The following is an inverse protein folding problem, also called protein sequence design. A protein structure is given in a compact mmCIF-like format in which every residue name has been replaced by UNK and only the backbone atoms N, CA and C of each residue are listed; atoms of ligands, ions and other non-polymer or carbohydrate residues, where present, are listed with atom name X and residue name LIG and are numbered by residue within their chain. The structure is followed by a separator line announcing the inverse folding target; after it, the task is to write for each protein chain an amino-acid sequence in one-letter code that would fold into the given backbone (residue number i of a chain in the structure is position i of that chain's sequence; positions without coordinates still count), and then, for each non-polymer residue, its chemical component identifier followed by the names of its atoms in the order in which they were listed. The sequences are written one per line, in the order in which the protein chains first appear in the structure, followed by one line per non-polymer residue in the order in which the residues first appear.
data_IF_548259774218
#
_entry.id   IF_548259774218
#
_cell.length_a   1.000
_cell.length_b   1.000
_cell.length_c   1.000
_cell.angle_alpha   90.00
_cell.angle_beta   90.00
_cell.angle_gamma   90.00
#
_symmetry.space_group_name_H-M   'P 1'
#
loop_
_entity.id
_entity.type
_entity.pdbx_description
1 polymer ?
#
# COMPACT_ATOMS: atom_id res chain seq x y z
N UNK A 1 -0.09 -17.38 -28.63
CA UNK A 1 -1.58 -17.24 -28.94
C UNK A 1 -1.85 -18.70 -29.79
N UNK A 2 -1.60 -19.38 -31.03
CA UNK A 2 -2.25 -20.35 -31.25
C UNK A 2 -2.20 -21.31 -30.78
N UNK A 3 -1.05 -21.97 -29.54
CA UNK A 3 -1.19 -23.00 -29.01
C UNK A 3 -1.89 -23.00 -27.29
N UNK A 4 -2.40 -22.15 -27.29
CA UNK A 4 -3.37 -21.15 -25.85
C UNK A 4 -4.98 -21.41 -26.70
N UNK A 5 -4.98 -21.09 -27.57
CA UNK A 5 -6.87 -21.35 -28.32
C UNK A 5 -6.82 -23.00 -28.36
N UNK A 6 -5.63 -23.97 -28.32
CA UNK A 6 -5.91 -25.35 -29.26
C UNK A 6 -6.17 -26.33 -27.93
N UNK A 7 -6.21 -25.77 -26.64
CA UNK A 7 -6.66 -26.63 -25.60
C UNK A 7 -8.21 -26.49 -25.07
N UNK A 8 -8.92 -25.63 -25.56
CA UNK A 8 -10.36 -24.86 -25.37
C UNK A 8 -11.28 -25.55 -26.07
N UNK A 9 -11.22 -26.58 -26.85
CA UNK A 9 -12.57 -27.27 -27.43
C UNK A 9 -13.15 -28.55 -26.73
N UNK A 10 -13.03 -28.77 -25.60
CA UNK A 10 -14.20 -29.86 -25.25
C UNK A 10 -14.34 -29.29 -23.49
N UNK A 11 -15.03 -29.85 -23.20
CA UNK A 11 -16.22 -29.90 -21.90
C UNK A 11 -14.75 -30.06 -20.11
N UNK A 12 -14.44 -28.75 -20.65
CA UNK A 12 -13.40 -28.46 -19.05
C UNK A 12 -13.96 -28.56 -17.71
N UNK A 13 -13.52 -29.72 -16.90
CA UNK A 13 -13.92 -30.04 -15.21
C UNK A 13 -13.95 -28.76 -14.92
N UNK A 14 -14.27 -28.47 -13.81
CA UNK A 14 -14.18 -26.97 -12.79
C UNK A 14 -12.66 -27.04 -12.45
N UNK A 15 -12.15 -28.06 -11.89
CA UNK A 15 -10.75 -28.25 -11.58
C UNK A 15 -9.62 -27.66 -12.83
N UNK A 16 -9.65 -28.30 -14.16
CA UNK A 16 -9.26 -27.63 -15.19
C UNK A 16 -9.58 -26.22 -15.18
N UNK A 17 -10.76 -25.23 -15.19
CA UNK A 17 -11.24 -23.99 -15.13
C UNK A 17 -10.13 -23.18 -14.36
N UNK A 18 -10.33 -23.61 -12.56
CA UNK A 18 -9.50 -22.75 -11.66
C UNK A 18 -8.12 -22.95 -12.02
N UNK A 19 -7.82 -24.07 -12.37
CA UNK A 19 -6.12 -23.97 -12.88
C UNK A 19 -5.74 -22.86 -13.69
N UNK A 20 -6.69 -22.98 -15.41
CA UNK A 20 -6.91 -22.20 -16.16
C UNK A 20 -6.88 -20.37 -16.23
N UNK A 21 -7.68 -20.19 -15.30
CA UNK A 21 -7.97 -18.51 -14.66
C UNK A 21 -6.72 -18.63 -13.54
N UNK A 22 -6.23 -19.61 -12.98
CA UNK A 22 -4.98 -19.19 -11.64
C UNK A 22 -3.81 -18.99 -12.88
N UNK A 23 -3.49 -19.67 -14.51
CA UNK A 23 -3.07 -19.05 -15.31
C UNK A 23 -3.18 -18.07 -15.95
N UNK A 24 -3.90 -17.68 -16.37
CA UNK A 24 -4.27 -16.39 -16.60
C UNK A 24 -4.04 -15.48 -15.94
N UNK A 25 -4.43 -14.93 -14.86
CA UNK A 25 -4.04 -14.34 -13.63
C UNK A 25 -2.78 -14.34 -13.25
N UNK A 26 -1.69 -15.13 -13.47
CA UNK A 26 -0.06 -15.40 -13.24
C UNK A 26 0.32 -14.60 -14.21
N UNK A 27 -0.04 -14.86 -16.03
CA UNK A 27 -0.06 -14.12 -17.26
C UNK A 27 -0.01 -12.74 -17.38
N UNK A 28 -1.41 -12.34 -16.84
CA UNK A 28 -1.71 -10.69 -17.06
C UNK A 28 -0.64 -10.17 -15.59
N UNK A 29 -0.42 -10.07 -14.66
CA UNK A 29 0.63 -9.75 -13.83
C UNK A 29 2.25 -10.09 -14.52
N UNK A 30 2.64 -11.18 -14.86
CA UNK A 30 4.02 -11.58 -15.83
C UNK A 30 4.30 -10.50 -17.42
N UNK A 31 3.46 -10.23 -17.47
CA UNK A 31 3.82 -9.62 -19.20
C UNK A 31 3.68 -7.80 -18.59
N UNK A 32 3.04 -7.56 -17.69
CA UNK A 32 3.32 -6.14 -16.79
C UNK A 32 4.65 -5.79 -16.43
N UNK A 33 5.25 -6.77 -15.44
CA UNK A 33 6.16 -7.19 -15.17
C UNK A 33 7.40 -7.39 -15.99
N UNK A 34 7.00 -8.07 -16.54
CA UNK A 34 8.03 -7.97 -18.07
C UNK A 34 9.21 -7.03 -18.55
N UNK A 35 10.06 -6.67 -18.05
CA UNK A 35 11.10 -5.84 -18.61
C UNK A 35 11.88 -5.84 -20.27
N UNK A 36 11.82 -7.35 -20.88
CA UNK A 36 12.87 -7.65 -21.63
C UNK A 36 13.01 -6.69 -22.96
N UNK A 37 11.84 -6.05 -22.84
CA UNK A 37 11.02 -5.00 -23.93
C UNK A 37 11.23 -3.44 -23.65
N UNK A 38 11.70 -2.68 -22.66
CA UNK A 38 11.56 -1.51 -22.27
C UNK A 38 11.79 -0.41 -23.87
N UNK A 39 10.46 0.05 -24.31
CA UNK A 39 10.71 0.90 -25.36
C UNK A 39 9.57 0.62 -26.06
N UNK A 40 9.45 0.10 -27.22
CA UNK A 40 8.52 -0.31 -28.28
C UNK A 40 7.12 -1.07 -27.47
N UNK A 41 7.56 -2.39 -27.02
CA UNK A 41 5.79 -3.06 -26.57
C UNK A 41 5.23 -2.73 -25.37
N UNK A 42 5.26 -1.40 -24.67
CA UNK A 42 4.48 -1.15 -22.89
C UNK A 42 3.15 -1.45 -23.49
N UNK A 43 2.64 -0.49 -24.29
CA UNK A 43 1.36 -0.02 -24.29
C UNK A 43 0.94 -1.79 -25.22
N UNK A 44 1.53 -2.50 -25.82
CA UNK A 44 1.18 -3.69 -26.39
C UNK A 44 1.30 -4.88 -25.13
N UNK A 45 2.07 -4.59 -24.75
CA UNK A 45 2.22 -5.51 -23.00
C UNK A 45 1.16 -5.36 -21.83
N UNK A 46 0.36 -3.75 -21.48
CA UNK A 46 -0.70 -3.46 -21.07
C UNK A 46 -1.82 -4.07 -21.64
N UNK A 47 -1.66 -3.55 -22.85
CA UNK A 47 -3.24 -4.53 -23.20
C UNK A 47 -3.42 -5.96 -23.44
N UNK A 48 -2.43 -6.51 -23.70
CA UNK A 48 -2.07 -8.06 -23.70
C UNK A 48 -2.34 -8.69 -22.35
N UNK A 49 -2.11 -7.75 -21.16
CA UNK A 49 -2.16 -8.32 -19.64
C UNK A 49 -3.71 -7.89 -19.58
N UNK A 50 -4.62 -6.75 -19.69
CA UNK A 50 -5.71 -6.69 -19.75
C UNK A 50 -6.38 -7.79 -20.48
N UNK A 51 -6.07 -7.96 -21.74
CA UNK A 51 -6.61 -9.32 -22.38
C UNK A 51 -6.78 -10.46 -21.00
N UNK A 52 -5.64 -10.98 -21.01
CA UNK A 52 -5.31 -12.37 -19.72
C UNK A 52 -6.10 -11.71 -18.91
N UNK A 53 -6.23 -10.66 -18.08
CA UNK A 53 -6.73 -10.41 -16.99
C UNK A 53 -9.09 -11.02 -17.11
N UNK A 54 -8.93 -10.09 -18.57
CA UNK A 54 -10.61 -10.41 -18.75
C UNK A 54 -10.84 -12.12 -18.75
N UNK A 55 -9.88 -12.63 -19.10
CA UNK A 55 -10.25 -14.07 -19.33
C UNK A 55 -10.07 -15.00 -18.29
N UNK A 56 -8.94 -14.19 -17.19
CA UNK A 56 -9.42 -14.41 -15.69
C UNK A 56 -10.68 -14.18 -15.23
N UNK A 57 -11.16 -13.34 -15.14
CA UNK A 57 -12.80 -12.90 -14.93
C UNK A 57 -13.64 -13.98 -15.48
N UNK A 58 -13.16 -13.98 -16.58
CA UNK A 58 -14.33 -14.96 -17.31
C UNK A 58 -14.42 -16.57 -16.94
N UNK A 59 -12.96 -16.75 -16.72
CA UNK A 59 -13.31 -18.24 -15.98
C UNK A 59 -13.56 -18.33 -14.27
N UNK A 60 -14.09 -17.40 -13.26
CA UNK A 60 -14.51 -17.11 -12.29
C UNK A 60 -15.83 -17.80 -11.96
N UNK A 61 -15.27 -19.19 -11.87
CA UNK A 61 -16.60 -20.00 -11.47
C UNK A 61 -17.65 -19.71 -10.08
N UNK A 62 -18.78 -18.68 -10.44
CA UNK A 62 -19.95 -18.92 -9.58
C UNK A 62 -20.71 -19.85 -9.18
N UNK A 63 -20.85 -21.08 -9.91
CA UNK A 63 -21.78 -22.36 -10.10
C UNK A 63 -22.24 -22.69 -8.68
N UNK A 64 -20.83 -23.62 -8.27
CA UNK A 64 -20.86 -23.98 -7.20
C UNK A 64 -20.28 -23.23 -6.21
N UNK A 65 -20.67 -23.19 -4.95
CA UNK A 65 -20.98 -22.49 -4.25
C UNK A 65 -19.85 -22.73 -3.25
N UNK A 66 -18.85 -23.44 -3.15
CA UNK A 66 -17.08 -24.16 -2.73
C UNK A 66 -16.09 -23.23 -3.50
N UNK A 67 -15.76 -22.64 -2.39
CA UNK A 67 -14.19 -22.02 -2.03
C UNK A 67 -13.18 -22.77 -2.19
N UNK A 68 -12.48 -22.58 -3.24
CA UNK A 68 -11.24 -23.51 -3.39
C UNK A 68 -9.50 -22.47 -3.19
N UNK A 69 -8.84 -23.01 -3.06
CA UNK A 69 -7.50 -22.38 -2.63
C UNK A 69 -7.17 -21.89 -3.87
N UNK A 70 -7.24 -22.40 -4.87
CA UNK A 70 -6.69 -22.47 -6.39
C UNK A 70 -7.35 -20.87 -6.76
N UNK A 71 -8.84 -21.23 -6.33
CA UNK A 71 -9.92 -20.07 -6.45
C UNK A 71 -9.61 -18.70 -6.19
N UNK A 72 -8.89 -18.98 -4.40
CA UNK A 72 -8.42 -18.13 -3.83
C UNK A 72 -7.01 -16.92 -4.18
N UNK A 73 -6.33 -18.20 -4.87
CA UNK A 73 -5.08 -17.49 -5.37
C UNK A 73 -5.10 -16.63 -6.56
N UNK A 74 -6.42 -16.99 -7.67
CA UNK A 74 -6.38 -16.03 -8.69
C UNK A 74 -7.26 -15.32 -8.70
N UNK A 75 -7.96 -15.02 -7.04
CA UNK A 75 -8.78 -14.17 -6.61
C UNK A 75 -7.92 -12.53 -6.21
N UNK A 76 -6.33 -13.05 -5.35
CA UNK A 76 -5.69 -12.70 -5.24
C UNK A 76 -4.54 -11.84 -5.93
N UNK A 77 -4.70 -12.60 -6.82
CA UNK A 77 -3.39 -12.11 -8.00
C UNK A 77 -4.15 -11.61 -8.55
N UNK A 78 -5.50 -10.75 -8.82
CA UNK A 78 -6.71 -10.12 -9.31
C UNK A 78 -6.76 -8.51 -8.74
N UNK A 79 -6.45 -8.73 -7.35
CA UNK A 79 -6.11 -7.76 -6.55
C UNK A 79 -5.06 -6.85 -6.55
N UNK A 80 -3.55 -7.79 -6.96
CA UNK A 80 -2.67 -7.43 -7.34
C UNK A 80 -2.50 -7.00 -8.89
N UNK A 81 -3.42 -7.24 -9.40
CA UNK A 81 -3.31 -6.53 -10.86
C UNK A 81 -3.92 -5.25 -10.77
N UNK A 82 -5.23 -5.09 -10.35
CA UNK A 82 -5.69 -3.73 -9.72
C UNK A 82 -4.95 -2.88 -9.20
N UNK A 83 -4.07 -3.35 -8.05
CA UNK A 83 -3.12 -2.48 -7.81
C UNK A 83 -1.75 -1.71 -8.77
N UNK A 84 -1.64 -2.82 -9.49
CA UNK A 84 -0.21 -2.40 -10.86
C UNK A 84 -1.41 -1.47 -11.60
N UNK A 85 -2.42 -1.41 -12.08
CA UNK A 85 -2.74 -0.92 -12.58
C UNK A 85 -3.75 0.20 -12.06
N UNK A 86 -3.11 0.49 -11.08
CA UNK A 86 -3.22 1.58 -10.21
C UNK A 86 -4.91 2.32 -9.64
N UNK A 87 -6.11 0.99 -9.82
CA UNK A 87 -6.94 0.90 -9.38
C UNK A 87 -7.60 0.32 -8.31
N UNK A 88 -7.11 1.32 -7.36
CA UNK A 88 -7.54 1.15 -5.69
C UNK A 88 -8.55 0.73 -5.02
N UNK A 89 -9.60 1.39 -6.06
CA UNK A 89 -10.97 1.14 -5.32
C UNK A 89 -11.18 -0.04 -5.73
N UNK A 90 -11.07 -0.44 -6.63
CA UNK A 90 -11.40 -1.61 -7.63
C UNK A 90 -10.90 -2.55 -7.01
N UNK A 91 -9.61 -2.38 -6.10
CA UNK A 91 -8.55 -3.43 -5.21
C UNK A 91 -8.72 -3.74 -4.48
N UNK A 92 -9.64 -2.29 -3.61
CA UNK A 92 -10.18 -2.74 -2.31
C UNK A 92 -10.94 -3.89 -1.84
N UNK A 93 -12.15 -3.55 -2.72
CA UNK A 93 -13.45 -3.85 -2.82
C UNK A 93 -13.07 -5.54 -3.41
N UNK A 94 -11.99 -6.05 -4.15
CA UNK A 94 -11.44 -7.48 -4.43
C UNK A 94 -10.80 -7.88 -3.50
N UNK A 95 -9.76 -7.04 -2.44
CA UNK A 95 -9.65 -7.71 -1.17
C UNK A 95 -10.99 -8.39 -0.43
N UNK A 96 -11.89 -6.84 -0.21
CA UNK A 96 -12.63 -7.44 0.57
C UNK A 96 -13.46 -8.57 0.36
N UNK A 97 -13.39 -8.75 -1.26
CA UNK A 97 -14.24 -10.37 -1.87
C UNK A 97 -13.36 -11.30 -1.09
N UNK A 98 -12.13 -11.40 -1.54
CA UNK A 98 -10.97 -11.89 -1.02
C UNK A 98 -11.04 -12.65 0.26
N UNK A 99 -10.96 -11.62 0.60
CA UNK A 99 -11.29 -11.80 2.76
C UNK A 99 -12.26 -12.90 3.03
N UNK A 100 -13.65 -12.80 2.44
CA UNK A 100 -14.76 -13.52 2.33
C UNK A 100 -14.46 -14.54 2.01
N UNK A 101 -14.06 -14.99 0.78
CA UNK A 101 -13.48 -16.18 0.22
C UNK A 101 -13.20 -16.79 1.16
N UNK A 102 -11.63 -16.34 1.77
CA UNK A 102 -10.38 -16.88 2.70
C UNK A 102 -11.02 -16.90 3.79
N UNK A 103 -12.02 -16.48 4.27
CA UNK A 103 -13.05 -16.89 4.88
C UNK A 103 -13.78 -17.76 5.53
N UNK A 104 -14.42 -18.34 3.91
CA UNK A 104 -15.40 -19.35 3.86
C UNK A 104 -14.78 -20.68 3.35
N UNK A 105 -13.08 -20.94 3.08
CA UNK A 105 -12.14 -21.68 3.02
C UNK A 105 -12.06 -22.21 4.72
N UNK A 106 -12.00 -21.46 5.24
CA UNK A 106 -11.20 -21.66 6.84
C UNK A 106 -10.28 -20.97 7.47
N UNK A 107 -9.30 -20.37 5.89
CA UNK A 107 -7.86 -20.29 6.48
C UNK A 107 -7.65 -19.37 6.99
N UNK A 108 -8.54 -18.18 8.22
CA UNK A 108 -8.89 -17.65 9.20
C UNK A 108 -8.47 -18.30 10.64
N UNK A 109 -8.45 -19.77 10.47
CA UNK A 109 -9.06 -20.68 11.60
C UNK A 109 -7.86 -21.42 11.73
N UNK A 110 -7.00 -21.28 13.28
CA UNK A 110 -6.22 -22.84 12.94
C UNK A 110 -6.85 -24.04 13.02
N UNK A 111 -5.64 -24.41 11.92
CA UNK A 111 -5.60 -25.93 11.26
C UNK A 111 -5.26 -27.27 11.65
N UNK A 112 -5.48 -27.82 12.58
CA UNK A 112 -4.36 -29.52 13.33
C UNK A 112 -3.62 -29.77 11.77
N UNK A 113 -2.59 -30.41 11.80
CA UNK A 113 -1.76 -30.96 10.83
C UNK A 113 -2.27 -31.97 10.61
N UNK A 114 -3.36 -32.78 10.75
CA UNK A 114 -3.55 -34.01 10.39
C UNK A 114 -4.48 -34.18 9.42
N UNK A 115 -4.22 -33.32 7.97
CA UNK A 115 -4.56 -32.71 6.74
C UNK A 115 -3.79 -34.14 5.93
N UNK A 116 -4.41 -34.43 4.88
CA UNK A 116 -4.13 -35.33 3.96
C UNK A 116 -2.29 -34.74 3.27
N UNK A 117 -2.26 -33.44 3.04
CA UNK A 117 -0.96 -33.15 2.48
C UNK A 117 -0.73 -31.86 3.13
N UNK A 118 0.37 -31.88 4.09
CA UNK A 118 1.36 -30.65 4.56
C UNK A 118 1.45 -29.52 3.81
N UNK A 119 2.04 -29.80 2.56
CA UNK A 119 2.11 -28.70 1.52
C UNK A 119 0.55 -27.65 1.17
N UNK A 120 -0.47 -28.37 1.00
CA UNK A 120 -1.99 -27.65 0.64
C UNK A 120 -2.19 -26.80 1.66
N UNK A 121 -1.56 -27.42 3.02
CA UNK A 121 -2.02 -26.70 4.26
C UNK A 121 -1.05 -25.23 4.50
N UNK A 122 0.35 -25.53 4.15
CA UNK A 122 1.23 -24.70 4.11
C UNK A 122 0.84 -22.95 2.94
N UNK A 123 0.43 -23.73 1.59
CA UNK A 123 0.53 -22.78 1.11
C UNK A 123 -1.58 -22.03 0.94
N UNK A 124 -2.07 -22.74 1.65
CA UNK A 124 -3.58 -21.61 3.02
C UNK A 124 -2.92 -21.01 3.30
N UNK A 125 -1.65 -21.32 4.09
CA UNK A 125 -1.25 -20.29 5.42
C UNK A 125 -1.00 -18.80 4.83
N UNK A 126 0.11 -19.17 3.64
CA UNK A 126 1.20 -18.01 3.06
C UNK A 126 0.09 -17.55 2.15
N UNK A 127 -1.15 -17.39 1.50
CA UNK A 127 -2.00 -17.00 0.95
C UNK A 127 -2.79 -16.01 1.70
N UNK A 128 -3.20 -16.96 2.87
CA UNK A 128 -4.24 -16.08 4.00
C UNK A 128 -3.26 -14.71 4.48
N UNK A 129 -2.03 -14.86 5.00
CA UNK A 129 -1.14 -14.28 5.38
C UNK A 129 -0.77 -13.01 4.20
N UNK A 130 -0.27 -12.98 3.02
CA UNK A 130 -0.63 -12.63 2.15
C UNK A 130 -1.61 -11.45 1.96
N UNK A 131 -2.74 -11.84 1.71
CA UNK A 131 -3.97 -11.32 1.67
C UNK A 131 -4.34 -10.58 3.05
N UNK A 132 -4.00 -10.86 3.72
CA UNK A 132 -3.76 -10.28 5.37
C UNK A 132 -3.08 -8.73 5.21
N UNK A 133 -1.95 -9.09 5.37
CA UNK A 133 -0.76 -7.84 4.88
C UNK A 133 -1.41 -7.04 3.90
N UNK A 134 -2.26 -7.40 2.52
CA UNK A 134 -2.31 -6.42 1.56
C UNK A 134 -3.56 -5.77 1.75
N UNK A 135 -4.16 -6.19 2.56
CA UNK A 135 -5.81 -5.70 3.23
C UNK A 135 -5.40 -4.57 4.73
N UNK A 136 -4.07 -4.79 5.13
CA UNK A 136 -3.61 -3.66 5.95
C UNK A 136 -3.03 -2.28 5.36
N UNK A 137 -2.10 -2.53 4.69
CA UNK A 137 -1.80 -1.72 3.80
C UNK A 137 -2.41 -0.97 3.12
N UNK A 138 -3.50 -1.65 2.27
CA UNK A 138 -4.41 -1.07 1.36
C UNK A 138 -5.40 0.17 1.56
N UNK A 139 -5.92 -0.36 3.15
CA UNK A 139 -6.66 0.22 4.47
C UNK A 139 -5.90 0.86 5.12
N UNK A 140 -4.55 0.47 5.07
CA UNK A 140 -3.78 1.89 6.08
C UNK A 140 -3.73 3.17 4.62
N UNK A 141 -3.55 3.13 3.57
CA UNK A 141 -3.61 3.95 3.01
C UNK A 141 -4.62 4.76 2.10
N UNK A 142 -5.89 4.16 2.26
CA UNK A 142 -6.92 4.76 1.88
C UNK A 142 -8.09 5.21 3.26
N UNK A 143 -7.14 5.33 4.23
CA UNK A 143 -8.36 5.73 4.91
C UNK A 143 -9.04 4.90 5.53
N UNK A 144 -9.11 3.52 5.18
CA UNK A 144 -10.63 2.66 5.37
C UNK A 144 -10.56 1.47 5.98
N UNK A 145 -11.71 0.76 6.70
CA UNK A 145 -11.74 -0.35 7.68
C UNK A 145 -10.95 -1.44 6.65
N UNK A 146 -10.34 -2.15 7.88
CA UNK A 146 -9.88 -3.55 7.45
C UNK A 146 -11.02 -4.72 7.25
N UNK A 147 -10.59 -5.39 6.15
CA UNK A 147 -11.90 -6.92 6.21
C UNK A 147 -11.30 -7.69 7.03
N UNK A 148 -10.11 -8.05 7.38
CA UNK A 148 -9.85 -8.76 8.27
C UNK A 148 -9.70 -8.01 9.70
N UNK A 149 -10.65 -9.12 10.83
CA UNK A 149 -10.48 -8.52 12.08
C UNK A 149 -9.55 -9.64 12.59
N UNK A 150 -9.01 -8.68 13.90
CA UNK A 150 -7.68 -9.59 14.26
C UNK A 150 -8.61 -10.46 15.67
N UNK A 151 -9.73 -10.40 16.22
CA UNK A 151 -10.40 -11.10 16.87
C UNK A 151 -10.69 -12.25 16.60
N UNK A 152 -11.08 -12.55 15.37
CA UNK A 152 -11.45 -13.34 14.47
C UNK A 152 -10.37 -14.71 13.98
N UNK A 153 -9.11 -14.30 13.93
CA UNK A 153 -8.09 -14.85 13.64
C UNK A 153 -7.00 -15.68 14.62
N UNK A 154 -7.29 -17.07 14.54
CA UNK A 154 -6.42 -18.02 15.36
C UNK A 154 -5.68 -18.74 14.46
N UNK A 155 -5.38 -18.78 13.23
CA UNK A 155 -4.62 -19.17 12.00
C UNK A 155 -3.10 -19.01 12.35
N UNK A 156 -2.37 -19.53 12.17
CA UNK A 156 -0.73 -20.08 12.90
C UNK A 156 0.42 -19.60 11.29
N UNK A 157 1.16 -19.02 11.84
CA UNK A 157 2.18 -17.89 10.57
C UNK A 157 2.42 -19.48 9.98
N UNK A 158 3.06 -19.24 8.93
CA UNK A 158 3.65 -20.08 7.87
C UNK A 158 4.88 -20.79 8.64
N UNK A 159 5.15 -22.22 8.21
CA UNK A 159 6.66 -22.48 8.65
C UNK A 159 7.51 -21.75 7.69
N UNK A 160 8.76 -22.14 8.32
CA UNK A 160 10.22 -21.47 7.77
C UNK A 160 11.10 -22.61 6.53
N UNK A 161 9.75 -22.93 5.98
CA UNK A 161 10.72 -24.20 4.86
C UNK A 161 10.59 -23.98 3.42
N UNK A 162 11.62 -23.77 2.58
CA UNK A 162 11.89 -23.35 1.39
C UNK A 162 11.26 -24.40 0.59
N UNK A 163 10.49 -23.95 -0.35
CA UNK A 163 9.51 -24.89 -1.16
C UNK A 163 11.00 -26.01 -2.26
N UNK A 164 11.96 -25.16 -2.30
CA UNK A 164 13.68 -25.56 -2.91
C UNK A 164 13.71 -27.32 -2.18
N UNK A 165 13.46 -27.10 -0.54
CA UNK A 165 13.96 -28.08 -0.08
C UNK A 165 13.01 -29.37 0.31
N UNK A 166 11.55 -29.05 -0.44
CA UNK A 166 11.11 -30.29 -0.41
C UNK A 166 10.99 -30.90 -1.75
N UNK A 167 12.05 -30.71 -2.42
CA UNK A 167 12.18 -31.59 -4.07
C UNK A 167 13.78 -31.96 -3.52
N UNK A 168 14.66 -31.36 -3.15
CA UNK A 168 15.89 -32.26 -3.07
C UNK A 168 16.13 -33.23 -2.16
N UNK A 169 16.31 -34.33 -3.31
CA UNK A 169 16.86 -36.12 -2.76
C UNK A 169 18.30 -35.59 -2.43
N UNK A 170 18.97 -34.45 -2.51
CA UNK A 170 20.54 -33.96 -2.96
C UNK A 170 20.86 -33.56 -2.07
N UNK A 171 21.24 -33.79 -0.50
CA UNK A 171 22.55 -33.82 0.18
C UNK A 171 23.08 -32.38 0.36
N UNK A 172 22.72 -30.78 -0.63
CA UNK A 172 23.42 -29.32 -0.19
C UNK A 172 21.67 -29.08 0.22
N UNK A 173 22.26 -28.83 1.81
CA UNK A 173 20.89 -27.77 2.31
C UNK A 173 21.53 -26.65 1.73
N UNK A 174 20.41 -25.43 1.76
CA UNK A 174 20.27 -24.12 1.36
C UNK A 174 21.50 -23.50 2.04
N UNK A 175 22.40 -23.24 1.63
CA UNK A 175 23.84 -22.22 2.52
C UNK A 175 22.61 -20.95 2.13
N UNK A 176 21.77 -20.94 2.01
CA UNK A 176 21.47 -19.21 2.25
C UNK A 176 20.22 -19.42 2.78
N UNK A 177 19.57 -17.87 4.10
CA UNK A 177 18.87 -17.54 4.89
C UNK A 177 17.36 -18.33 4.42
N UNK A 178 16.42 -18.96 4.84
CA UNK A 178 15.25 -19.09 4.16
C UNK A 178 14.14 -18.28 3.24
N UNK A 179 14.01 -17.52 2.47
CA UNK A 179 13.09 -16.94 1.75
C UNK A 179 11.80 -16.64 2.54
N UNK A 180 11.17 -17.47 3.14
CA UNK A 180 9.75 -17.20 3.90
C UNK A 180 10.37 -16.47 5.30
N UNK A 181 11.46 -16.27 6.22
CA UNK A 181 11.81 -15.54 6.65
C UNK A 181 11.32 -13.94 6.55
N UNK A 182 11.49 -13.26 5.51
CA UNK A 182 11.42 -12.26 5.55
C UNK A 182 9.86 -11.85 5.22
N UNK A 183 9.28 -12.86 4.34
CA UNK A 183 7.84 -12.79 4.28
C UNK A 183 6.76 -12.91 5.32
N UNK A 184 7.28 -13.54 6.80
CA UNK A 184 7.15 -14.10 7.87
C UNK A 184 7.25 -12.78 8.88
N UNK A 185 8.39 -12.05 8.95
CA UNK A 185 9.06 -10.63 9.68
C UNK A 185 7.77 -9.84 8.75
N UNK A 186 7.57 -9.60 8.12
CA UNK A 186 6.22 -8.72 7.57
C UNK A 186 4.80 -8.86 7.83
N UNK A 187 4.08 -9.90 7.82
CA UNK A 187 3.56 -10.72 8.44
C UNK A 187 2.79 -10.24 9.56
N UNK A 188 4.19 -10.55 10.65
CA UNK A 188 4.25 -9.90 12.16
C UNK A 188 3.65 -8.40 11.74
N UNK A 189 4.90 -7.60 11.21
CA UNK A 189 4.87 -5.94 11.39
C UNK A 189 3.51 -5.41 10.87
N UNK A 190 2.64 -6.50 9.44
CA UNK A 190 1.64 -5.94 9.46
C UNK A 190 0.37 -5.87 10.57
N UNK A 191 0.31 -7.23 11.33
CA UNK A 191 -0.45 -7.24 12.38
C UNK A 191 -0.34 -5.91 13.37
N UNK A 192 0.86 -4.92 13.40
CA UNK A 192 1.38 -3.97 13.96
C UNK A 192 0.51 -2.69 13.55
N UNK A 193 1.02 -2.76 11.95
CA UNK A 193 0.14 -1.63 11.26
C UNK A 193 -0.87 -1.68 11.50
N UNK A 194 -1.80 -2.87 11.22
CA UNK A 194 -3.25 -2.78 11.80
C UNK A 194 -3.73 -2.25 13.10
N UNK A 195 -2.69 -2.75 14.06
CA UNK A 195 -3.44 -1.90 15.29
C UNK A 195 -3.04 -0.12 15.14
N UNK A 196 -1.86 0.45 14.30
CA UNK A 196 -1.63 1.73 14.15
C UNK A 196 -3.16 2.33 13.93
N UNK A 197 -3.69 1.73 12.65
CA UNK A 197 -4.86 1.97 12.03
C UNK A 197 -6.29 1.95 12.50
N UNK A 198 -6.19 1.13 13.17
CA UNK A 198 -7.25 0.76 13.94
C UNK A 198 -7.55 1.07 15.15
N UNK A 199 -6.30 1.76 16.19
CA UNK A 199 -6.13 2.10 17.47
C UNK A 199 -5.88 3.85 17.73
N UNK A 200 -4.76 4.21 16.67
CA UNK A 200 -4.54 5.63 16.98
C UNK A 200 -5.56 6.34 15.75
N UNK A 201 -6.00 5.60 14.80
CA UNK A 201 -7.04 6.64 13.76
C UNK A 201 -8.26 6.07 13.39
N UNK A 202 -8.90 5.41 14.62
CA UNK A 202 -10.27 4.59 14.81
C UNK A 202 -10.81 5.63 15.27
N UNK A 203 -12.34 5.46 15.29
CA UNK A 203 -12.98 6.50 16.04
C UNK A 203 -12.88 6.51 17.58
N UNK A 204 -12.66 5.13 18.20
CA UNK A 204 -12.27 4.71 19.41
C UNK A 204 -11.35 5.48 19.97
N UNK A 205 -10.55 5.94 19.76
CA UNK A 205 -9.22 6.80 20.15
C UNK A 205 -9.46 8.21 20.24
N UNK A 206 -10.40 8.60 21.00
CA UNK A 206 -10.90 10.06 21.81
C UNK A 206 -10.25 10.83 22.54
N UNK A 207 -9.74 10.38 23.41
CA UNK A 207 -8.52 10.87 24.54
C UNK A 207 -7.05 11.02 23.81
N UNK A 208 -6.55 11.72 24.40
CA UNK A 208 -5.33 12.66 23.86
C UNK A 208 -4.07 11.94 24.66
N UNK A 209 -4.43 11.53 26.07
CA UNK A 209 -3.51 10.49 27.07
C UNK A 209 -3.42 9.43 26.86
N UNK A 210 -4.80 8.29 26.34
CA UNK A 210 -4.74 7.55 26.16
C UNK A 210 -4.13 6.98 24.77
N UNK A 211 -4.07 8.07 23.50
CA UNK A 211 -3.56 8.02 22.39
C UNK A 211 -1.68 7.69 22.41
N UNK A 212 -1.31 8.72 23.31
CA UNK A 212 0.04 8.77 23.35
C UNK A 212 0.51 8.10 24.35
N UNK A 213 0.04 6.67 25.13
CA UNK A 213 0.49 5.47 25.60
C UNK A 213 0.24 4.69 24.51
N UNK A 214 -0.73 4.61 23.84
CA UNK A 214 -0.89 3.70 22.87
C UNK A 214 0.18 3.73 21.97
N UNK A 215 0.64 4.92 21.67
CA UNK A 215 1.91 5.54 20.52
C UNK A 215 2.83 4.66 21.14
N UNK A 216 3.42 5.25 22.15
CA UNK A 216 4.96 4.95 23.11
C UNK A 216 4.44 2.76 22.92
N UNK A 217 3.47 2.34 23.25
CA UNK A 217 3.27 0.77 23.14
C UNK A 217 3.32 0.17 22.22
N UNK A 218 2.87 0.84 20.92
CA UNK A 218 3.43 0.62 19.21
C UNK A 218 4.36 0.72 19.35
N UNK A 219 5.38 1.99 19.69
CA UNK A 219 6.38 2.00 19.12
C UNK A 219 7.62 1.36 19.28
N UNK A 220 7.17 0.37 21.11
CA UNK A 220 7.85 -0.37 21.53
C UNK A 220 7.49 -1.63 20.81
N UNK A 221 6.45 -2.01 20.49
CA UNK A 221 6.40 -3.27 19.70
C UNK A 221 7.45 -3.24 18.26
N UNK A 222 7.28 -2.00 17.87
CA UNK A 222 7.51 -1.71 16.15
C UNK A 222 9.30 -1.93 16.87
N UNK A 223 9.77 -1.89 17.99
CA UNK A 223 10.96 -1.68 18.04
C UNK A 223 11.50 -3.32 18.30
N UNK A 224 10.91 -3.84 19.22
CA UNK A 224 10.70 -5.73 19.79
C UNK A 224 10.83 -6.32 18.44
N UNK A 225 10.11 -5.91 17.20
CA UNK A 225 10.03 -6.53 16.20
C UNK A 225 11.14 -6.41 14.97
N UNK A 226 11.74 -4.99 15.35
CA UNK A 226 13.26 -5.04 14.43
C UNK A 226 14.43 -6.05 15.27
N UNK A 227 14.06 -5.80 16.75
CA UNK A 227 15.52 -6.47 16.92
C UNK A 227 15.45 -7.82 16.69
N UNK A 228 14.44 -9.07 16.28
CA UNK A 228 13.90 -10.37 16.08
C UNK A 228 14.46 -10.65 14.79
N UNK A 229 14.86 -9.51 14.15
CA UNK A 229 14.83 -9.47 12.42
C UNK A 229 17.11 -10.03 12.76
N UNK A 230 16.90 -10.90 11.93
CA UNK A 230 18.72 -11.35 11.45
C UNK A 230 18.88 -9.83 10.91
N UNK A 231 20.49 -10.07 10.93
CA UNK A 231 21.15 -8.78 10.88
C UNK A 231 20.82 -8.76 9.27
N UNK A 232 20.78 -9.18 8.55
CA UNK A 232 20.85 -9.14 7.33
C UNK A 232 19.11 -8.72 6.27
N UNK A 233 18.15 -8.94 7.70
CA UNK A 233 16.41 -7.64 7.09
C UNK A 233 16.53 -6.51 8.22
N UNK A 234 17.73 -6.18 9.30
CA UNK A 234 17.53 -5.32 10.43
C UNK A 234 17.63 -4.10 9.47
N UNK A 235 16.36 -3.37 9.65
CA UNK A 235 16.39 -1.55 9.55
C UNK A 235 17.48 -0.71 9.97
N UNK A 236 18.17 -1.01 10.85
CA UNK A 236 19.22 -0.77 11.67
C UNK A 236 20.68 -0.75 11.00
N UNK A 237 20.50 -2.10 9.84
CA UNK A 237 22.26 -1.89 9.10
C UNK A 237 22.95 -0.80 8.06
N UNK A 238 22.75 0.87 8.94
CA UNK A 238 23.18 1.54 8.16
C UNK A 238 23.27 0.91 6.60
N UNK A 239 21.98 0.99 6.23
CA UNK A 239 21.55 0.85 4.50
C UNK A 239 22.86 0.14 4.11
N UNK A 240 23.26 -1.01 4.49
CA UNK A 240 23.76 -1.77 3.99
C UNK A 240 22.81 -2.92 3.44
N UNK A 241 22.85 -3.27 1.79
CA UNK A 241 21.78 -4.35 1.41
C UNK A 241 22.45 -5.31 1.35
N UNK A 242 22.16 -6.85 1.53
CA UNK A 242 23.00 -8.21 1.21
C UNK A 242 23.01 -8.12 -0.71
N UNK A 243 23.97 -8.78 -0.48
CA UNK A 243 24.48 -8.63 -2.12
C UNK A 243 23.97 -9.55 -3.06
N UNK A 244 22.94 -10.63 -2.52
CA UNK A 244 21.91 -11.10 -3.72
C UNK A 244 20.67 -10.20 -3.87
N UNK A 245 20.10 -10.11 -4.99
CA UNK A 245 18.74 -9.28 -4.97
C UNK A 245 17.91 -9.49 -4.43
N UNK A 246 17.69 -10.60 -4.40
CA UNK A 246 16.23 -11.42 -3.88
C UNK A 246 16.35 -10.74 -1.91
N UNK A 247 17.88 -10.86 -1.30
CA UNK A 247 17.79 -10.58 -0.17
C UNK A 247 17.88 -9.28 -0.36
N UNK A 248 18.46 -8.32 -0.82
CA UNK A 248 18.24 -7.28 -0.80
C UNK A 248 17.09 -6.32 -0.97
N UNK A 249 15.97 -6.98 -1.97
CA UNK A 249 14.79 -6.81 -2.17
C UNK A 249 13.78 -6.96 -1.07
N UNK A 250 14.20 -7.72 -0.42
CA UNK A 250 13.23 -8.48 1.04
C UNK A 250 13.69 -7.68 2.34
N UNK A 251 15.07 -6.87 2.58
CA UNK A 251 15.53 -6.13 3.40
C UNK A 251 15.10 -4.62 2.90
N UNK A 252 15.07 -4.38 1.86
CA UNK A 252 14.42 -2.71 1.69
C UNK A 252 12.83 -3.04 1.56
N UNK A 253 12.18 -4.01 1.32
CA UNK A 253 10.28 -3.95 1.64
C UNK A 253 10.55 -3.70 3.19
N UNK A 254 11.06 -4.29 4.10
CA UNK A 254 11.18 -4.75 5.42
C UNK A 254 11.64 -2.84 5.69
N UNK A 255 12.54 -2.66 5.79
CA UNK A 255 12.95 -1.37 6.51
C UNK A 255 11.58 -0.02 5.96
N UNK A 256 11.53 -0.47 4.59
CA UNK A 256 10.55 0.76 4.08
C UNK A 256 9.21 0.48 5.21
N UNK A 257 9.16 -0.66 5.08
CA UNK A 257 7.58 -0.93 6.02
C UNK A 257 7.65 -0.57 7.58
N UNK A 258 8.96 -0.64 8.40
CA UNK A 258 9.60 -0.31 9.54
C UNK A 258 9.63 1.10 9.24
N UNK A 259 10.05 2.26 8.50
CA UNK A 259 9.94 3.49 8.56
C UNK A 259 8.84 3.46 8.75
N UNK A 260 8.00 3.65 7.69
CA UNK A 260 6.81 3.64 7.51
C UNK A 260 5.75 3.50 8.33
N UNK A 261 5.84 2.20 9.12
CA UNK A 261 4.70 1.85 10.68
C UNK A 261 5.58 3.35 11.22
N UNK A 262 6.53 3.84 11.86
CA UNK A 262 7.38 4.92 12.80
C UNK A 262 6.68 6.57 12.28
N UNK A 263 6.42 6.36 10.56
CA UNK A 263 6.28 7.60 10.31
C UNK A 263 4.56 7.66 10.61
N UNK A 264 4.00 6.17 10.40
CA UNK A 264 2.21 6.49 10.52
C UNK A 264 2.18 6.67 12.44
N UNK A 265 2.75 6.67 12.91
CA UNK A 265 3.02 6.67 14.56
C UNK A 265 2.65 8.23 14.94
N UNK A 266 3.84 9.00 14.07
CA UNK A 266 3.79 10.48 14.50
C UNK A 266 3.41 11.24 13.62
N UNK A 267 3.10 10.95 12.23
CA UNK A 267 2.31 12.22 11.46
C UNK A 267 1.74 13.54 11.62
N UNK A 268 0.54 12.77 12.49
CA UNK A 268 -0.43 13.49 13.10
C UNK A 268 0.22 14.75 13.71
N UNK A 269 1.40 15.03 14.43
CA UNK A 269 1.87 15.91 15.53
C UNK A 269 2.98 17.05 14.60
N UNK A 270 3.57 16.47 13.58
CA UNK A 270 3.95 17.32 12.21
C UNK A 270 2.70 18.55 11.79
N UNK A 271 1.70 18.17 11.51
CA UNK A 271 0.47 18.67 11.02
C UNK A 271 0.06 19.80 12.07
N UNK A 272 0.10 19.45 13.39
CA UNK A 272 -0.12 20.40 14.10
C UNK A 272 0.32 22.10 14.49
N UNK A 273 -0.26 22.88 13.76
CA UNK A 273 0.34 23.95 13.66
C UNK A 273 0.00 25.14 14.80
N UNK A 274 -0.70 24.19 15.90
CA UNK A 274 -0.76 25.33 17.12
C UNK A 274 -0.95 23.88 17.65
N UNK A 275 -0.18 24.06 18.94
CA UNK A 275 0.24 22.93 19.85
C UNK A 275 -1.26 23.21 20.98
N UNK A 276 -2.24 22.22 21.05
CA UNK A 276 -3.40 22.25 21.52
C UNK A 276 -2.60 22.33 23.22
N UNK A 277 -3.05 23.20 23.80
CA UNK A 277 -2.51 23.72 24.97
C UNK A 277 -2.69 22.36 26.46
N UNK A 278 -3.68 21.33 25.93
CA UNK A 278 -3.57 20.30 26.56
C UNK A 278 -2.69 19.07 25.85
N UNK A 279 -1.73 19.48 25.16
CA UNK A 279 -0.95 18.77 24.64
C UNK A 279 0.81 18.84 25.66
N UNK A 280 2.03 17.62 26.21
CA UNK A 280 2.95 17.85 26.84
C UNK A 280 3.68 18.32 25.88
N UNK A 281 3.88 20.00 25.28
CA UNK A 281 5.57 20.02 24.34
C UNK A 281 6.30 18.80 24.14
N UNK A 282 6.68 18.67 25.33
CA UNK A 282 7.98 17.31 25.24
C UNK A 282 7.93 16.44 24.38
N UNK A 283 6.67 16.00 24.79
CA UNK A 283 6.18 14.86 23.96
C UNK A 283 6.24 15.61 22.20
N UNK A 284 5.59 16.12 22.09
CA UNK A 284 5.29 16.95 20.50
C UNK A 284 6.42 16.53 19.72
N UNK A 285 7.49 17.34 20.65
CA UNK A 285 8.99 17.91 19.80
C UNK A 285 9.56 16.40 19.69
N UNK A 286 9.34 15.61 20.78
CA UNK A 286 9.79 14.24 20.45
C UNK A 286 9.08 13.45 19.48
N UNK A 287 7.90 13.61 19.27
CA UNK A 287 6.99 12.76 18.13
C UNK A 287 7.42 13.62 17.07
N UNK A 288 7.66 14.68 16.49
CA UNK A 288 7.85 15.50 15.69
C UNK A 288 9.07 14.99 14.68
N UNK A 289 10.22 15.08 15.67
CA UNK A 289 11.62 14.57 15.36
C UNK A 289 11.84 13.05 15.04
N UNK A 290 11.00 12.28 15.67
CA UNK A 290 10.62 10.85 15.15
C UNK A 290 9.87 10.73 14.13
N UNK A 291 8.96 11.58 13.75
CA UNK A 291 8.59 11.57 12.53
C UNK A 291 9.79 12.24 11.28
N UNK A 292 10.00 13.10 11.58
CA UNK A 292 11.53 13.30 10.49
C UNK A 292 12.36 12.72 10.54
N UNK A 293 12.42 11.61 11.56
CA UNK A 293 13.50 10.70 10.97
C UNK A 293 13.40 9.86 10.06
N UNK A 294 12.03 8.82 10.45
CA UNK A 294 11.38 8.08 9.88
C UNK A 294 11.52 8.47 8.38
N UNK A 295 10.49 9.59 7.95
CA UNK A 295 10.65 10.78 6.66
C UNK A 295 11.94 10.51 5.94
N UNK A 296 12.84 11.03 6.43
CA UNK A 296 14.32 11.39 6.43
C UNK A 296 15.36 9.63 5.65
N UNK A 297 14.68 8.69 6.81
CA UNK A 297 15.35 7.26 6.37
C UNK A 297 14.58 6.87 5.17
N UNK A 298 13.03 7.09 5.17
CA UNK A 298 11.96 6.60 3.54
C UNK A 298 13.02 7.04 2.95
N UNK A 299 13.47 8.61 2.62
CA UNK A 299 14.00 9.60 1.68
C UNK A 299 15.44 8.63 1.11
N UNK A 300 16.50 8.31 2.23
CA UNK A 300 17.66 7.38 1.68
C UNK A 300 17.29 5.99 1.47
N UNK A 301 16.27 5.25 1.68
CA UNK A 301 16.25 4.39 1.06
C UNK A 301 15.25 4.12 -0.05
N UNK A 302 14.36 5.05 -0.66
CA UNK A 302 14.25 4.85 -1.97
C UNK A 302 15.28 5.63 -2.96
N UNK A 303 16.48 6.29 -2.26
CA UNK A 303 17.04 6.76 -3.09
C UNK A 303 18.22 5.67 -3.08
N UNK A 304 18.43 5.00 -2.55
CA UNK A 304 19.46 3.84 -2.65
C UNK A 304 18.75 3.20 -4.06
N UNK A 305 17.31 2.29 -3.59
CA UNK A 305 16.55 1.83 -4.60
C UNK A 305 16.79 2.50 -6.38
N UNK A 306 16.15 3.69 -6.40
CA UNK A 306 16.84 4.56 -7.14
C UNK A 306 18.39 4.86 -8.08
N UNK A 307 19.37 4.58 -7.17
CA UNK A 307 20.80 4.82 -7.81
C UNK A 307 21.29 3.13 -8.02
N UNK A 308 20.72 2.09 -7.01
CA UNK A 308 20.63 0.84 -7.87
C UNK A 308 19.94 0.52 -9.17
N UNK A 309 18.58 1.11 -9.56
CA UNK A 309 18.12 0.87 -11.19
C UNK A 309 17.16 -0.04 -10.65
N UNK A 310 17.38 -1.25 -9.46
CA UNK A 310 16.34 -2.07 -9.21
C UNK A 310 15.36 -1.86 -8.71
N UNK A 311 14.63 -1.26 -9.32
CA UNK A 311 12.98 -1.06 -8.86
C UNK A 311 12.26 -2.04 -8.75
N UNK A 312 11.23 -2.51 -7.52
CA UNK A 312 10.43 -3.72 -7.21
C UNK A 312 8.81 -2.86 -7.71
N UNK A 313 8.69 -3.60 -9.08
CA UNK A 313 7.15 -2.44 -9.58
C UNK A 313 6.20 -3.67 -8.47
N UNK A 314 6.73 -4.63 -8.03
CA UNK A 314 5.85 -5.46 -7.26
C UNK A 314 5.10 -4.88 -6.42
N UNK A 315 5.70 -3.95 -5.49
CA UNK A 315 5.80 -3.35 -4.14
C UNK A 315 5.38 -2.26 -4.54
N UNK A 316 4.14 -1.99 -4.94
CA UNK A 316 3.33 -0.88 -4.91
C UNK A 316 3.21 -0.18 -3.81
N UNK A 317 2.96 -0.11 -2.47
CA UNK A 317 3.26 0.68 -1.41
C UNK A 317 4.34 1.37 -1.76
N UNK A 318 5.67 1.42 -2.31
CA UNK A 318 6.64 2.36 -2.48
C UNK A 318 6.85 3.77 -2.01
N UNK A 319 5.64 3.53 -3.76
CA UNK A 319 5.48 5.24 -4.12
C UNK A 319 4.39 6.27 -3.06
N UNK A 320 3.72 5.00 -2.58
CA UNK A 320 3.38 5.73 -1.24
C UNK A 320 3.75 6.22 -0.02
N UNK A 321 5.20 5.06 0.32
CA UNK A 321 5.44 5.38 1.18
C UNK A 321 6.81 6.85 1.01
N UNK A 322 6.61 6.36 0.06
CA UNK A 322 7.84 7.86 -0.25
C UNK A 322 7.23 9.47 -0.35
N UNK A 323 5.79 9.37 -1.04
CA UNK A 323 4.61 10.35 -1.02
C UNK A 323 4.39 10.83 0.43
N UNK A 324 4.04 9.92 1.55
CA UNK A 324 3.55 10.24 2.34
C UNK A 324 4.96 10.89 3.30
N UNK A 325 6.25 10.58 3.62
CA UNK A 325 7.30 10.81 3.81
C UNK A 325 7.64 12.54 3.40
N UNK A 326 7.71 12.51 2.00
CA UNK A 326 7.72 13.51 1.18
C UNK A 326 6.86 14.84 1.73
N UNK A 327 5.41 14.15 2.10
CA UNK A 327 4.52 15.46 2.34
C UNK A 327 4.81 15.81 3.90
N UNK A 328 5.67 15.16 4.77
CA UNK A 328 5.70 15.55 6.12
C UNK A 328 6.99 16.32 6.42
N UNK A 329 8.14 16.17 5.27
CA UNK A 329 9.12 16.99 5.25
C UNK A 329 8.77 18.19 4.63
N UNK A 330 7.80 18.16 3.68
CA UNK A 330 7.59 19.45 3.17
C UNK A 330 6.69 20.49 4.30
N UNK A 331 5.72 19.60 5.00
CA UNK A 331 4.92 20.47 6.14
C UNK A 331 6.33 20.89 7.29
N UNK A 332 7.06 20.11 7.36
CA UNK A 332 8.15 20.48 8.35
C UNK A 332 8.73 21.62 7.90
N UNK A 333 9.30 21.66 6.33
CA UNK A 333 10.39 23.03 5.95
C UNK A 333 9.15 24.23 5.75
N UNK A 334 7.92 23.89 5.53
CA UNK A 334 7.25 25.10 5.59
C UNK A 334 6.78 26.30 7.14
N UNK A 335 7.81 25.48 8.01
CA UNK A 335 7.58 26.02 9.38
C UNK A 335 9.11 26.92 9.70
N UNK A 336 10.25 26.37 8.91
CA UNK A 336 11.71 26.75 8.74
C UNK A 336 12.15 27.73 7.96
N UNK A 337 12.89 28.53 8.26
CA UNK A 337 13.46 29.66 7.49
C UNK A 337 14.22 28.83 6.38
N UNK A 338 14.45 29.57 5.07
CA UNK A 338 15.29 29.01 4.24
C UNK A 338 16.72 29.31 3.67
N UNK A 339 17.51 29.43 5.07
CA UNK A 339 18.58 29.81 5.38
C UNK A 339 19.15 29.15 6.39
N UNK A 340 17.98 28.12 6.88
CA UNK A 340 18.25 27.66 8.40
C UNK A 340 18.99 26.26 7.52
N UNK A 341 19.67 25.49 8.16
CA UNK A 341 20.89 23.92 7.20
C UNK A 341 19.66 23.02 7.51
N UNK A 342 18.84 23.29 8.47
CA UNK A 342 17.82 21.90 8.50
C UNK A 342 16.37 22.05 7.18
N UNK A 343 16.56 23.05 6.91
CA UNK A 343 15.48 23.39 5.57
C UNK A 343 16.53 22.55 4.01
N UNK A 344 17.85 22.77 4.15
CA UNK A 344 18.54 22.70 3.12
C UNK A 344 18.47 21.11 3.32
N UNK A 345 18.55 20.36 4.70
CA UNK A 345 18.65 19.13 4.85
C UNK A 345 17.46 18.04 4.07
N UNK A 346 16.33 18.54 5.00
CA UNK A 346 15.27 18.02 4.33
C UNK A 346 14.94 18.49 2.89
N UNK A 347 14.90 19.48 2.25
CA UNK A 347 14.67 19.61 0.61
C UNK A 347 15.49 18.82 -0.13
N UNK A 348 17.15 18.33 0.37
CA UNK A 348 17.79 17.34 -0.29
C UNK A 348 16.94 15.81 0.19
N UNK A 349 16.42 15.28 1.45
CA UNK A 349 15.73 14.26 1.46
C UNK A 349 14.40 14.30 0.29
N UNK A 350 13.41 15.40 -0.12
CA UNK A 350 12.41 15.54 -0.95
C UNK A 350 12.48 14.91 -2.12
N UNK A 351 13.80 15.97 -2.38
CA UNK A 351 14.54 15.43 -3.77
C UNK A 351 14.93 14.11 -4.08
N UNK A 352 14.82 13.45 -3.11
CA UNK A 352 15.48 12.21 -3.20
C UNK A 352 14.15 11.09 -3.08
N UNK A 353 13.39 11.26 -2.53
CA UNK A 353 12.37 11.00 -2.70
C UNK A 353 11.22 11.30 -4.15
N UNK A 354 11.59 12.58 -4.41
CA UNK A 354 10.92 12.83 -5.63
C UNK A 354 11.80 12.50 -7.13
N UNK A 355 12.93 12.10 -7.26
CA UNK A 355 13.89 11.51 -8.33
C UNK A 355 13.47 9.67 -8.31
N UNK A 356 13.02 9.38 -7.13
CA UNK A 356 12.56 8.15 -7.07
C UNK A 356 10.80 7.82 -7.83
N UNK A 357 10.29 8.75 -7.46
CA UNK A 357 8.74 8.89 -7.94
C UNK A 357 8.65 9.75 -9.21
N UNK A 358 9.67 10.10 -9.79
CA UNK A 358 9.50 10.83 -11.57
C UNK A 358 9.76 9.34 -11.62
N UNK A 359 11.19 8.31 -11.73
CA UNK A 359 11.39 7.63 -12.01
C UNK A 359 10.61 6.42 -12.42
N UNK A 360 9.95 6.07 -11.15
CA UNK A 360 8.83 5.09 -11.09
C UNK A 360 7.38 5.79 -12.38
N UNK A 361 6.80 6.88 -12.08
CA UNK A 361 6.31 7.71 -12.65
C UNK A 361 6.09 7.35 -14.25
N UNK A 362 7.55 7.29 -14.80
CA UNK A 362 7.03 6.76 -16.41
C UNK A 362 6.35 5.92 -16.54
N UNK A 363 6.12 4.52 -15.70
CA UNK A 363 5.26 3.64 -16.29
C UNK A 363 4.44 3.22 -15.45
N UNK A 364 4.00 3.93 -14.35
CA UNK A 364 2.80 3.97 -12.96
C UNK A 364 2.60 5.16 -13.13
N UNK A 365 0.94 5.65 -13.57
CA UNK A 365 0.09 6.54 -13.81
C UNK A 365 0.05 7.40 -12.47
N UNK A 366 -0.31 6.32 -10.62
CA UNK A 366 -0.48 7.32 -10.05
C UNK A 366 1.34 7.34 -9.23
N UNK A 367 2.13 6.93 -9.80
CA UNK A 367 3.33 7.36 -8.88
C UNK A 367 4.13 8.60 -9.54
N UNK A 368 3.44 8.99 -11.09
CA UNK A 368 3.33 10.04 -11.65
C UNK A 368 2.44 11.07 -11.01
N UNK A 369 1.43 10.87 -10.68
CA UNK A 369 0.72 11.97 -9.95
C UNK A 369 1.31 12.07 -8.74
N UNK A 370 2.07 11.16 -7.79
CA UNK A 370 2.69 11.58 -6.50
C UNK A 370 3.78 12.68 -6.67
N UNK A 371 4.68 12.58 -7.74
CA UNK A 371 5.27 13.34 -8.37
C UNK A 371 5.29 14.73 -8.44
N UNK A 372 4.20 14.82 -8.87
CA UNK A 372 3.67 16.20 -9.51
C UNK A 372 2.67 16.82 -8.43
N UNK A 373 2.46 15.81 -7.56
CA UNK A 373 1.39 16.40 -6.60
C UNK A 373 2.59 16.84 -5.57
N UNK A 374 4.00 16.14 -4.94
CA UNK A 374 5.07 16.76 -4.42
C UNK A 374 5.50 17.46 -4.79
N UNK A 375 6.04 17.92 -5.79
CA UNK A 375 6.48 18.94 -7.17
C UNK A 375 5.81 20.30 -6.48
N UNK A 376 4.40 20.20 -7.06
CA UNK A 376 3.56 21.40 -7.03
C UNK A 376 3.56 21.81 -5.37
N UNK A 377 3.19 20.98 -4.60
CA UNK A 377 3.47 22.22 -3.23
C UNK A 377 4.51 22.00 -2.64
N UNK A 378 5.98 21.46 -3.26
CA UNK A 378 7.46 21.86 -2.93
C UNK A 378 7.36 23.36 -3.41
N UNK A 379 7.31 23.64 -4.88
CA UNK A 379 7.52 24.63 -4.78
C UNK A 379 6.42 25.60 -4.81
N UNK A 380 5.05 25.38 -4.02
CA UNK A 380 4.31 26.78 -3.27
C UNK A 380 4.99 26.98 -2.09
N UNK A 381 5.18 25.68 -1.60
CA UNK A 381 6.29 26.06 -0.07
C UNK A 381 7.61 26.77 -0.21
N UNK A 382 8.19 27.05 -1.45
CA UNK A 382 9.26 27.67 -1.96
C UNK A 382 9.35 29.24 -2.18
N UNK A 383 8.17 29.36 -2.90
CA UNK A 383 7.70 30.29 -3.40
C UNK A 383 7.37 31.40 -2.48
N UNK A 384 6.50 31.15 -1.31
CA UNK A 384 6.08 31.53 -0.11
C UNK A 384 6.90 31.72 1.27
N UNK A 385 8.23 31.29 1.10
CA UNK A 385 8.70 31.39 2.17
C UNK A 385 9.72 32.66 2.35
N UNK A 386 9.43 33.52 1.50
CA UNK A 386 10.32 34.63 1.75
C UNK A 386 9.23 35.92 2.34
N UNK A 387 7.87 34.84 2.25
CA UNK A 387 6.63 36.16 2.58
C UNK A 387 5.84 35.08 3.96
N UNK A 388 6.66 34.66 5.40
CA UNK A 388 6.37 34.34 6.19
C UNK A 388 5.42 34.91 6.93
N UNK A 389 5.18 36.61 6.41
CA UNK A 389 4.37 37.48 7.10
C UNK A 389 2.95 37.16 6.50
N UNK A 390 2.86 37.26 5.40
CA UNK A 390 1.52 37.05 4.42
C UNK A 390 0.67 36.10 3.94
N UNK A 391 -0.21 35.88 4.06
CA UNK A 391 -1.07 34.88 3.19
C UNK A 391 -0.70 34.44 1.56
N UNK A 392 -0.86 33.30 1.48
CA UNK A 392 -0.45 33.25 -0.15
C UNK A 392 -1.53 33.58 -0.99
N UNK A 393 -1.44 34.16 -2.07
CA UNK A 393 -2.41 34.33 -3.41
C UNK A 393 -2.83 33.04 -3.89
N UNK A 394 -4.70 33.54 -3.90
CA UNK A 394 -5.65 33.13 -4.34
C UNK A 394 -5.75 31.83 -5.38
N UNK A 395 -4.52 32.25 -6.13
CA UNK A 395 -4.74 31.75 -7.85
C UNK A 395 -3.67 30.80 -7.53
N UNK A 396 -2.73 30.54 -6.66
CA UNK A 396 -2.19 29.37 -6.41
C UNK A 396 -3.31 27.88 -5.84
N UNK A 397 -4.38 28.38 -5.65
CA UNK A 397 -5.68 27.40 -4.99
C UNK A 397 -6.35 26.90 -5.73
N UNK A 398 -6.32 27.61 -6.92
CA UNK A 398 -7.29 27.13 -8.52
C UNK A 398 -6.57 25.89 -8.92
N UNK A 399 -6.57 25.22 -8.65
CA UNK A 399 -6.41 23.64 -8.68
C UNK A 399 -7.42 22.18 -8.74
N UNK A 400 -8.11 22.06 -10.01
CA UNK A 400 -9.38 21.50 -10.35
C UNK A 400 -8.91 20.02 -9.69
N UNK A 401 -9.43 20.13 -8.41
CA UNK A 401 -9.31 18.17 -7.70
C UNK A 401 -11.02 17.52 -7.93
N UNK A 402 -11.33 17.93 -9.17
CA UNK A 402 -12.42 16.64 -9.64
C UNK A 402 -11.42 15.41 -10.12
N UNK A 403 -10.58 14.95 -9.98
CA UNK A 403 -9.69 13.97 -10.03
C UNK A 403 -10.02 12.73 -8.38
N UNK A 404 -10.27 13.78 -7.19
CA UNK A 404 -10.53 13.06 -5.94
C UNK A 404 -12.14 12.67 -6.46
N UNK A 405 -12.75 13.65 -7.03
CA UNK A 405 -13.72 12.90 -7.24
C UNK A 405 -14.06 11.92 -7.98
N UNK A 406 -13.03 11.90 -9.01
CA UNK A 406 -13.54 11.16 -10.52
C UNK A 406 -12.87 9.82 -10.06
N UNK A 407 -12.30 9.56 -9.25
CA UNK A 407 -12.15 8.21 -8.51
C UNK A 407 -13.38 7.69 -7.84
N UNK A 408 -14.62 8.72 -7.47
CA UNK A 408 -15.69 8.45 -7.31
C UNK A 408 -16.36 8.37 -8.46
N UNK A 409 -16.85 9.31 -9.09
CA UNK A 409 -17.36 9.41 -9.73
C UNK A 409 -17.40 8.43 -11.27
N UNK A 410 -16.50 7.81 -11.16
CA UNK A 410 -16.36 6.67 -12.30
C UNK A 410 -17.18 5.15 -12.14
N UNK A 411 -17.89 5.64 -11.26
CA UNK A 411 -18.86 4.73 -10.18
C UNK A 411 -20.26 5.43 -11.37
N UNK A 412 -20.62 6.46 -11.03
CA UNK A 412 -21.58 6.33 -11.94
C UNK A 412 -22.10 6.62 -13.27
N UNK A 413 -20.72 6.77 -14.07
CA UNK A 413 -21.02 6.96 -15.64
C UNK A 413 -21.13 5.43 -15.95
N UNK A 414 -20.39 4.23 -15.52
CA UNK A 414 -20.69 2.71 -16.13
C UNK A 414 -22.27 2.07 -15.92
N UNK A 415 -23.24 2.86 -15.11
CA UNK A 415 -24.47 2.65 -14.75
C UNK A 415 -25.56 3.34 -15.68
N UNK A 416 -24.87 4.08 -16.82
CA UNK A 416 -26.15 5.30 -17.65
C UNK A 416 -25.90 5.01 -18.86
N UNK A 417 -25.50 3.73 -19.34
CA UNK A 417 -25.38 2.97 -20.65
C UNK A 417 -26.10 1.63 -20.80
N UNK A 418 -27.53 2.36 -20.19
CA UNK A 418 -28.77 0.71 -20.51
C UNK A 418 -30.28 1.16 -20.33
N UNK A 419 -30.49 1.91 -21.23
CA UNK A 419 -31.91 1.67 -21.92
C UNK A 419 -32.84 3.18 -20.95
N UNK A 420 -33.44 3.68 -21.81
CA UNK A 420 -34.33 4.80 -21.59
C UNK A 420 -35.59 3.86 -21.45
N UNK A 421 -36.08 4.05 -20.20
CA UNK A 421 -37.84 4.28 -19.78
C UNK A 421 -37.67 5.46 -18.55
N UNK A 422 -38.76 6.67 -19.00
CA UNK A 422 -39.06 7.91 -18.13
C UNK A 422 -39.55 7.71 -17.03
N UNK A 423 -39.40 8.58 -16.11
CA UNK A 423 -40.67 9.26 -14.90
C UNK A 423 -41.19 8.33 -13.89
N UNK A 424 -40.59 9.21 -12.83
CA UNK A 424 -41.18 9.50 -11.51
C UNK A 424 -40.45 9.58 -10.46
N UNK A 425 -40.27 10.12 -9.35
CA UNK A 425 -39.50 10.62 -8.74
C UNK A 425 -38.54 12.26 -9.15
N UNK A 426 -38.63 13.12 -9.88
CA UNK A 426 -37.86 13.90 -9.25
C UNK A 426 -38.88 15.09 -8.04
N UNK A 427 -38.43 14.50 -6.94
CA UNK A 427 -39.08 15.99 -6.06
C UNK A 427 -38.92 15.63 -4.54
N UNK A 428 -37.98 14.24 -4.29
CA UNK A 428 -37.48 14.22 -2.35
C UNK A 428 -35.84 14.35 -2.23
N UNK A 429 -34.76 14.52 -3.23
CA UNK A 429 -33.70 14.36 -2.83
C UNK A 429 -32.44 15.53 -2.70
N UNK A 430 -33.04 16.11 -2.49
CA UNK A 430 -32.43 17.45 -1.93
C UNK A 430 -32.36 17.92 -0.34
N UNK A 431 -32.73 17.26 0.42
CA UNK A 431 -32.57 17.42 1.64
C UNK A 431 -31.49 16.68 3.04
N UNK A 432 -30.84 15.56 2.25
CA UNK A 432 -29.74 15.28 3.02
C UNK A 432 -28.25 15.33 2.10
N UNK A 433 -27.84 16.20 1.65
CA UNK A 433 -26.67 16.80 1.04
C UNK A 433 -25.86 17.60 2.10
N UNK A 434 -25.47 17.50 2.84
CA UNK A 434 -24.56 18.37 4.09
C UNK A 434 -23.65 19.38 2.59
N UNK A 435 -24.34 20.67 2.27
CA UNK A 435 -23.37 21.42 1.77
C UNK A 435 -22.07 21.53 2.32
N UNK A 436 -21.06 21.46 1.54
CA UNK A 436 -19.82 20.82 1.74
C UNK A 436 -19.01 22.65 1.03
N UNK A 437 -19.07 23.45 1.41
CA UNK A 437 -18.86 24.79 1.38
C UNK A 437 -17.79 24.54 0.46
N UNK A 438 -17.31 24.86 -0.56
CA UNK A 438 -15.49 24.89 -1.41
C UNK A 438 -14.51 25.64 -0.86
N UNK A 439 -15.47 26.81 0.40
CA UNK A 439 -14.60 28.14 0.65
C UNK A 439 -14.00 27.80 2.36
N UNK A 440 -13.15 26.69 2.35
CA UNK A 440 -12.39 26.39 3.40
C UNK A 440 -11.10 26.31 3.74
N UNK A 441 -10.88 26.11 2.91
CA UNK A 441 -9.15 26.24 2.56
C UNK A 441 -8.11 27.31 2.59
N UNK A 442 -7.89 27.76 3.47
CA UNK A 442 -7.05 29.11 2.89
C UNK A 442 -5.90 29.20 2.94
N UNK A 443 -5.14 27.87 2.95
CA UNK A 443 -3.06 27.86 2.72
C UNK A 443 -3.70 26.60 2.05
N UNK A 444 -2.29 26.49 1.55
CA UNK A 444 -1.90 25.01 1.10
C UNK A 444 -1.40 23.80 2.18
N UNK A 445 -1.18 25.00 3.45
CA UNK A 445 -1.23 23.75 4.91
C UNK A 445 -2.38 23.50 5.06
N UNK A 446 -3.83 24.17 5.23
CA UNK A 446 -4.81 23.03 5.44
C UNK A 446 -5.25 22.48 4.49
N UNK A 447 -4.39 22.38 3.27
CA UNK A 447 -5.05 21.17 2.59
C UNK A 447 -3.57 20.07 2.80
N UNK A 448 -2.50 19.88 3.42
CA UNK A 448 -1.86 18.96 3.90
C UNK A 448 -2.63 18.68 4.78
N UNK A 449 -3.03 19.32 5.86
CA UNK A 449 -3.77 19.28 6.99
C UNK A 449 -5.39 18.66 6.96
N UNK A 450 -5.88 19.07 5.56
CA UNK A 450 -6.96 18.32 5.15
C UNK A 450 -6.48 16.41 4.68
N UNK A 451 -5.58 16.52 3.80
CA UNK A 451 -5.14 14.81 3.46
C UNK A 451 -4.74 14.10 4.42
N UNK A 452 -3.37 14.71 5.07
CA UNK A 452 -3.46 14.27 6.59
C UNK A 452 -4.88 13.68 7.49
N UNK A 453 -5.67 15.00 7.87
CA UNK A 453 -6.67 14.51 8.85
C UNK A 453 -7.44 13.37 7.56
N UNK A 454 -8.07 13.65 6.41
CA UNK A 454 -8.72 12.47 5.40
C UNK A 454 -8.17 11.22 5.72
N UNK A 455 -7.11 11.00 6.11
CA UNK A 455 -5.98 10.15 5.83
C UNK A 455 -6.18 9.54 7.18
N UNK A 456 -6.90 10.14 8.68
CA UNK A 456 -6.61 9.84 9.04
C UNK A 456 -8.32 9.77 10.65
N UNK A 457 -9.08 10.19 9.94
CA UNK A 457 -10.63 9.76 9.83
C UNK A 457 -11.33 9.05 8.55
#
# INVERSE_FOLDING_TARGET
MRAIDQRFSAHADDISREQDRLFYAIYALGVIYDRSHDGSNSSQNKELAFKLHCEALRLRVVRNRTFSIVSAQAEFLTCLYYLTMSMFAEAWMAVGSLARSLQAIGLHRFTKVDSPTHFDCEDGKRLFWCAYCLDRYLSAMLGRPNAFQDRDIDADFPTLVSDVEENEVYGLGSAGPCLMTAALAHFKLAKIVGCITTDIYGPSCRDISQRQQLIVALRNRVNDWAEQLPAYLSPHSGGRLPLLPTYARQASVLNLAYWHAILSLYRSYVVLRSPDPSLDATFVSVAQDEALEAAQSIATAVRQIHDSGHYTFGFWFTSYIAFSASLVMIVSTSQLHPNESRYASLDSSIRSCMLFLESVGRINRVTDLYFKVVQNIRNAVRENAPQVNNAIPDSAVDFDWSWFDETFAMNQAQSSSGNARQHVMQDHETSYLGQYNPGFFQSPADMLEAYVISTTT
#
